data_IF_574561096674
#
_entry.id   IF_574561096674
#
_cell.length_a   1.000
_cell.length_b   1.000
_cell.length_c   1.000
_cell.angle_alpha   90.00
_cell.angle_beta   90.00
_cell.angle_gamma   90.00
#
_symmetry.space_group_name_H-M   'P 1'
#
loop_
_entity.id
_entity.type
_entity.pdbx_description
1 polymer ?
#
# COMPACT_ATOMS: atom_id res chain seq x y z
N UNK A 1 -14.40 15.39 2.98
CA UNK A 1 -14.64 14.34 1.36
C UNK A 1 -15.95 14.95 0.62
N UNK A 2 -16.90 15.39 0.99
CA UNK A 2 -17.84 15.88 0.02
C UNK A 2 -17.21 17.02 -1.05
N UNK A 3 -16.54 18.17 -0.16
CA UNK A 3 -15.70 18.98 -1.70
C UNK A 3 -14.53 18.70 -1.40
N UNK A 4 -14.23 17.56 -1.53
CA UNK A 4 -12.90 16.67 -1.69
C UNK A 4 -12.63 16.02 -3.24
N UNK A 5 -11.43 16.44 -3.70
CA UNK A 5 -11.57 15.56 -4.87
C UNK A 5 -10.70 14.34 -4.88
N UNK A 6 -9.56 14.05 -4.22
CA UNK A 6 -8.87 13.18 -4.40
C UNK A 6 -9.04 12.35 -2.04
N UNK A 7 -9.39 11.68 -1.66
CA UNK A 7 -9.09 10.74 -0.83
C UNK A 7 -7.73 9.30 -1.51
N UNK A 8 -6.32 9.74 0.24
CA UNK A 8 -5.05 9.19 -0.35
C UNK A 8 -5.13 8.06 1.08
N UNK A 9 -5.02 6.89 0.81
CA UNK A 9 -4.33 6.20 2.08
C UNK A 9 -3.60 5.38 1.94
N UNK A 10 -3.00 4.54 2.81
CA UNK A 10 -1.91 3.30 3.04
C UNK A 10 -1.99 2.09 4.10
N UNK A 11 -3.36 2.54 4.96
CA UNK A 11 -3.82 1.49 6.10
C UNK A 11 -3.84 0.34 5.47
N UNK A 12 -3.86 -1.12 6.04
CA UNK A 12 -4.04 -2.44 6.11
C UNK A 12 -5.45 -2.60 5.33
N UNK A 13 -5.21 -2.91 4.70
CA UNK A 13 -6.65 -3.54 4.08
C UNK A 13 -7.82 -3.99 5.04
N UNK A 14 -9.43 -3.40 4.96
CA UNK A 14 -10.35 -3.44 5.81
C UNK A 14 -10.45 -2.26 6.84
N UNK A 15 -9.43 -1.51 6.83
CA UNK A 15 -8.83 -0.45 8.11
C UNK A 15 -10.30 0.41 7.93
N UNK A 16 -10.45 1.08 6.21
CA UNK A 16 -11.04 1.94 6.06
C UNK A 16 -12.53 1.63 6.26
N UNK A 17 -13.17 0.45 5.60
CA UNK A 17 -13.92 -0.27 6.04
C UNK A 17 -14.53 -0.18 7.59
N UNK A 18 -13.97 -0.95 8.63
CA UNK A 18 -14.36 -0.39 9.78
C UNK A 18 -14.52 1.12 10.46
N UNK A 19 -13.72 1.93 9.48
CA UNK A 19 -14.10 3.68 9.57
C UNK A 19 -15.25 3.63 9.06
N UNK A 20 -16.32 3.02 8.09
CA UNK A 20 -17.09 3.87 7.44
C UNK A 20 -16.64 4.32 6.30
N UNK A 21 -15.20 4.11 5.79
CA UNK A 21 -15.02 5.03 4.62
C UNK A 21 -14.33 3.86 3.66
N UNK A 22 -14.39 3.33 3.32
CA UNK A 22 -14.93 2.01 2.39
C UNK A 22 -15.05 2.76 0.77
N UNK A 23 -14.63 2.68 -0.03
CA UNK A 23 -14.62 2.86 -1.51
C UNK A 23 -16.32 3.36 -1.67
N UNK A 24 -17.12 2.38 -1.85
CA UNK A 24 -18.41 2.20 -1.49
C UNK A 24 -19.45 3.13 -0.79
N UNK A 25 -18.79 3.75 0.44
CA UNK A 25 -19.09 3.99 1.39
C UNK A 25 -18.95 5.94 0.90
N UNK A 26 -17.70 6.09 0.22
CA UNK A 26 -17.27 7.21 -0.37
C UNK A 26 -17.85 8.07 -1.62
N UNK A 27 -18.00 6.64 -2.62
CA UNK A 27 -18.28 6.70 -3.82
C UNK A 27 -19.70 6.95 -3.82
N UNK A 28 -20.65 6.61 -2.65
CA UNK A 28 -22.24 6.85 -2.64
C UNK A 28 -22.33 8.46 -1.96
N UNK A 29 -21.03 8.84 -0.95
CA UNK A 29 -21.37 10.59 -0.42
C UNK A 29 -20.61 11.48 -1.81
N UNK A 30 -19.92 11.37 -2.33
CA UNK A 30 -19.08 12.22 -3.36
C UNK A 30 -18.42 11.01 -4.54
N UNK A 31 -19.26 10.72 -5.98
CA UNK A 31 -19.41 9.64 -6.88
C UNK A 31 -18.08 10.63 -7.50
N UNK A 32 -17.90 11.94 -7.88
CA UNK A 32 -16.55 12.42 -8.37
C UNK A 32 -15.19 11.97 -7.71
N UNK A 33 -15.01 11.66 -6.73
CA UNK A 33 -13.68 11.81 -5.49
C UNK A 33 -13.23 10.78 -6.55
N UNK A 34 -11.88 10.72 -6.12
CA UNK A 34 -10.82 9.95 -6.79
C UNK A 34 -10.47 9.34 -5.12
N UNK A 35 -10.72 8.06 -5.10
CA UNK A 35 -10.07 7.15 -3.92
C UNK A 35 -8.96 6.66 -4.33
N UNK A 36 -7.73 6.92 -3.68
CA UNK A 36 -6.18 5.67 -4.07
C UNK A 36 -5.90 5.16 -2.45
N UNK A 37 -6.14 4.08 -2.85
CA UNK A 37 -5.62 3.18 -1.53
C UNK A 37 -4.26 2.69 -1.95
N UNK A 38 -3.36 2.79 -1.09
CA UNK A 38 -1.85 1.77 -1.32
C UNK A 38 -1.41 1.09 -0.30
N UNK A 39 -1.59 -0.49 -0.55
CA UNK A 39 -0.86 -1.23 0.56
C UNK A 39 0.19 -2.20 -0.20
N UNK A 40 0.75 -2.55 0.57
CA UNK A 40 2.26 -3.57 -0.05
C UNK A 40 2.16 -4.57 -0.90
N UNK A 41 0.73 -5.34 -0.73
CA UNK A 41 0.58 -6.33 -1.49
C UNK A 41 -1.02 -6.11 -2.09
N UNK A 42 -1.34 -5.05 -2.30
CA UNK A 42 -2.50 -4.64 -2.83
C UNK A 42 -4.13 -4.86 -1.63
N UNK A 43 -4.99 -4.79 -2.32
CA UNK A 43 -6.31 -5.01 -1.50
C UNK A 43 -7.16 -6.38 -2.16
N UNK A 44 -6.59 -7.05 -3.10
CA UNK A 44 -7.20 -8.67 -2.98
C UNK A 44 -5.97 -9.26 -3.21
N UNK A 45 -6.54 -10.64 -3.55
CA UNK A 45 -5.22 -11.56 -3.47
C UNK A 45 -4.96 -12.29 -2.20
N UNK A 46 -3.76 -13.86 -2.63
CA UNK A 46 -3.87 -14.52 -1.34
C UNK A 46 -3.02 -13.70 -0.22
N UNK A 47 -2.10 -12.42 -0.09
CA UNK A 47 -1.19 -12.15 0.46
C UNK A 47 -2.09 -10.48 1.14
N UNK A 48 -3.33 -10.33 0.31
CA UNK A 48 -3.67 -9.30 1.07
C UNK A 48 -3.29 -8.54 2.11
N UNK A 49 -3.78 -9.34 3.20
CA UNK A 49 -3.31 -9.07 4.83
C UNK A 49 -2.43 -8.67 4.84
N UNK A 50 -0.90 -9.39 4.22
CA UNK A 50 0.38 -9.68 5.07
C UNK A 50 0.90 -8.21 5.14
N UNK A 51 1.81 -7.96 6.06
CA UNK A 51 2.41 -6.54 6.39
C UNK A 51 3.37 -6.43 4.98
N UNK A 52 3.57 -5.24 4.45
CA UNK A 52 4.11 -4.70 3.70
C UNK A 52 4.50 -3.89 3.75
N UNK A 53 5.87 -3.52 4.23
CA UNK A 53 6.47 -2.42 3.88
C UNK A 53 7.73 -2.53 3.54
N UNK A 54 8.79 -1.44 2.67
CA UNK A 54 9.68 -1.42 1.60
C UNK A 54 10.35 -2.55 1.42
N UNK A 55 11.25 -2.59 2.52
CA UNK A 55 12.37 -4.02 2.74
C UNK A 55 11.87 -5.27 2.07
N UNK A 56 10.42 -5.53 2.44
CA UNK A 56 9.85 -6.63 2.42
C UNK A 56 8.95 -6.81 0.67
N UNK A 57 9.16 -5.96 0.31
CA UNK A 57 8.64 -6.07 -1.28
C UNK A 57 10.21 -5.59 -1.91
N UNK A 58 11.06 -5.51 -1.54
CA UNK A 58 12.32 -5.11 -2.18
C UNK A 58 12.91 -6.95 -2.01
N UNK A 59 12.84 -7.37 -1.21
CA UNK A 59 13.07 -8.96 -1.22
C UNK A 59 12.10 -9.83 -1.86
N UNK A 60 11.27 -9.56 -1.76
CA UNK A 60 10.13 -10.66 -2.41
C UNK A 60 9.79 -9.96 -3.89
N UNK A 61 10.00 -8.77 -4.14
CA UNK A 61 10.07 -9.18 -5.91
C UNK A 61 11.53 -9.03 -6.38
N UNK A 62 12.13 -9.68 -6.02
CA UNK A 62 13.90 -10.41 -6.70
C UNK A 62 14.52 -9.16 -6.22
N UNK A 63 14.29 -7.94 -6.03
CA UNK A 63 15.37 -6.92 -6.33
C UNK A 63 16.54 -6.93 -5.36
N UNK A 64 16.19 -7.18 -4.06
CA UNK A 64 17.23 -7.65 -3.11
C UNK A 64 18.50 -8.65 -3.45
N UNK A 65 17.81 -9.58 -4.46
CA UNK A 65 18.95 -10.88 -5.25
C UNK A 65 19.77 -10.41 -6.41
N UNK A 66 19.07 -9.29 -7.15
CA UNK A 66 19.76 -8.62 -8.39
C UNK A 66 20.86 -7.52 -8.15
N UNK A 67 20.50 -6.96 -6.93
CA UNK A 67 21.38 -5.79 -6.40
C UNK A 67 22.30 -6.27 -5.25
N UNK A 68 23.63 -6.07 -5.65
CA UNK A 68 24.74 -6.07 -4.62
C UNK A 68 25.99 -6.60 -5.66
N UNK A 69 27.04 -6.55 -4.64
CA UNK A 69 28.05 -7.44 -4.93
C UNK A 69 28.46 -8.71 -4.12
N UNK A 70 29.12 -9.80 -4.90
CA UNK A 70 29.28 -11.06 -4.14
C UNK A 70 30.25 -10.79 -3.23
N UNK A 71 30.98 -9.41 -3.07
CA UNK A 71 31.65 -8.98 -1.66
C UNK A 71 30.94 -7.92 -0.66
N UNK A 72 30.75 -8.29 0.65
CA UNK A 72 30.30 -7.28 1.66
C UNK A 72 30.57 -6.16 1.23
N UNK A 73 29.91 -5.07 0.86
CA UNK A 73 30.12 -3.50 0.44
C UNK A 73 30.24 -3.11 2.22
N UNK A 74 31.64 -2.62 2.56
CA UNK A 74 31.27 -2.10 4.02
C UNK A 74 31.01 -0.83 4.11
N UNK A 75 30.37 -0.50 4.93
CA UNK A 75 29.99 1.27 4.90
C UNK A 75 30.76 1.75 6.38
N UNK A 76 31.49 2.49 5.77
CA UNK A 76 31.86 3.57 6.80
C UNK A 76 31.07 4.40 7.21
N UNK A 77 31.29 4.07 8.83
CA UNK A 77 30.71 5.24 9.87
C UNK A 77 31.63 6.75 9.65
#
# INVERSE_FOLDING_TARGET
>A
LKNADVLLENFRPGVMDRMGLSYEAIHALNPKLIYCSISGYGQKGPLWDKPGFDVMIQAESGFMDITGFDVPTRVRL
#
